data_IF_499247489455
#
_entry.id   IF_499247489455
#
_cell.length_a   1.000
_cell.length_b   1.000
_cell.length_c   1.000
_cell.angle_alpha   90.00
_cell.angle_beta   90.00
_cell.angle_gamma   90.00
#
_symmetry.space_group_name_H-M   'P 1'
#
loop_
_entity.id
_entity.type
_entity.pdbx_description
1 polymer ?
#
# COMPACT_ATOMS: atom_id res chain seq x y z
N UNK A 1 -31.98 -19.55 -8.12
CA UNK A 1 -30.52 -20.28 -8.91
C UNK A 1 -29.65 -18.68 -9.32
N UNK A 2 -29.96 -17.89 -10.43
CA UNK A 2 -29.40 -16.85 -10.60
C UNK A 2 -28.78 -15.74 -9.56
N UNK A 3 -29.82 -15.63 -8.39
CA UNK A 3 -29.36 -14.42 -7.56
C UNK A 3 -27.53 -15.58 -6.71
N UNK A 4 -28.21 -16.72 -5.72
CA UNK A 4 -27.01 -17.39 -5.36
C UNK A 4 -26.10 -17.06 -6.05
N UNK A 5 -26.46 -17.74 -7.29
CA UNK A 5 -24.28 -17.87 -7.93
C UNK A 5 -24.46 -16.27 -8.05
N UNK A 6 -24.73 -15.43 -8.34
CA UNK A 6 -24.23 -13.82 -8.64
C UNK A 6 -23.57 -13.54 -7.32
N UNK A 7 -24.39 -13.68 -6.06
CA UNK A 7 -23.77 -13.70 -4.44
C UNK A 7 -22.80 -14.02 -4.58
N UNK A 8 -22.19 -15.26 -4.64
CA UNK A 8 -21.28 -16.38 -4.57
C UNK A 8 -19.93 -15.65 -5.59
N UNK A 9 -20.93 -15.55 -6.75
CA UNK A 9 -19.20 -15.01 -7.71
C UNK A 9 -19.00 -13.43 -7.05
N UNK A 10 -19.91 -12.67 -6.15
CA UNK A 10 -19.82 -11.00 -5.01
C UNK A 10 -18.42 -11.56 -4.53
N UNK A 11 -18.95 -12.46 -3.92
CA UNK A 11 -17.93 -13.29 -2.87
C UNK A 11 -16.69 -13.50 -2.70
N UNK A 12 -16.85 -14.55 -4.09
CA UNK A 12 -15.66 -14.81 -4.56
C UNK A 12 -14.12 -13.53 -4.62
N UNK A 13 -14.87 -12.28 -5.56
CA UNK A 13 -14.44 -11.35 -5.78
C UNK A 13 -13.77 -10.67 -4.25
N UNK A 14 -14.85 -10.39 -3.58
CA UNK A 14 -14.27 -10.35 -2.01
C UNK A 14 -13.35 -10.62 -1.62
N UNK A 15 -13.57 -11.90 -1.74
CA UNK A 15 -11.59 -12.69 -1.12
C UNK A 15 -10.90 -12.84 -1.75
N UNK A 16 -11.11 -12.43 -3.06
CA UNK A 16 -9.63 -11.97 -3.98
C UNK A 16 -9.01 -11.03 -3.54
N UNK A 17 -9.86 -10.20 -3.36
CA UNK A 17 -9.36 -9.00 -2.71
C UNK A 17 -8.91 -8.83 -1.73
N UNK A 18 -9.85 -9.14 -0.54
CA UNK A 18 -8.97 -9.26 0.65
C UNK A 18 -7.92 -9.95 0.62
N UNK A 19 -7.38 -10.72 -0.08
CA UNK A 19 -6.13 -11.75 -0.23
C UNK A 19 -5.12 -10.58 -0.69
N UNK A 20 -5.30 -10.13 -1.99
CA UNK A 20 -4.28 -9.31 -2.67
C UNK A 20 -4.02 -7.88 -1.46
N UNK A 21 -5.18 -7.37 -1.24
CA UNK A 21 -4.58 -6.59 0.35
C UNK A 21 -4.00 -7.05 1.65
N UNK A 22 -4.04 -8.25 1.99
CA UNK A 22 -3.32 -8.97 2.78
C UNK A 22 -2.12 -8.93 2.41
N UNK A 23 -1.25 -9.49 1.22
CA UNK A 23 -0.07 -9.73 0.29
C UNK A 23 0.24 -8.29 0.41
N UNK A 24 -0.16 -7.23 -0.09
CA UNK A 24 0.14 -5.60 -0.36
C UNK A 24 0.55 -4.96 1.43
N UNK A 25 -0.17 -5.37 2.08
CA UNK A 25 0.25 -4.66 3.64
C UNK A 25 1.48 -5.20 4.23
N UNK A 26 1.43 -6.37 3.60
CA UNK A 26 2.70 -7.93 4.14
C UNK A 26 4.12 -6.94 3.32
N UNK A 27 3.92 -6.66 2.30
CA UNK A 27 5.07 -5.75 1.31
C UNK A 27 5.32 -4.31 1.66
N UNK A 28 3.91 -3.38 2.35
CA UNK A 28 4.16 -2.34 2.64
C UNK A 28 5.08 -2.45 3.83
N UNK A 29 4.51 -3.53 4.65
CA UNK A 29 5.53 -3.54 5.85
C UNK A 29 7.17 -3.69 6.03
N UNK A 30 7.07 -4.80 4.74
CA UNK A 30 8.50 -5.33 4.61
C UNK A 30 9.48 -3.82 4.20
N UNK A 31 8.43 -2.47 3.27
CA UNK A 31 9.26 -1.45 3.23
C UNK A 31 9.64 -0.59 3.98
N UNK A 32 8.30 -0.46 5.62
CA UNK A 32 8.83 -0.12 6.31
C UNK A 32 9.98 -0.44 7.32
N UNK A 33 10.20 -1.63 7.73
CA UNK A 33 11.45 -2.42 8.31
C UNK A 33 12.49 -2.20 7.25
N UNK A 34 12.60 -2.01 5.86
CA UNK A 34 13.76 -1.37 4.95
C UNK A 34 14.46 -0.30 5.66
N UNK A 35 12.98 0.67 5.44
CA UNK A 35 13.25 1.83 6.31
C UNK A 35 13.94 2.02 7.47
N UNK A 36 13.44 1.05 8.53
CA UNK A 36 13.69 1.44 9.56
C UNK A 36 15.49 0.56 9.65
N UNK A 37 15.78 -0.20 9.27
CA UNK A 37 17.33 -0.47 8.95
C UNK A 37 18.31 0.25 8.75
N UNK A 38 17.73 1.19 7.09
CA UNK A 38 18.79 2.17 6.59
C UNK A 38 18.83 3.01 8.02
N UNK A 39 17.98 3.42 8.63
CA UNK A 39 17.72 4.42 9.08
C UNK A 39 18.38 4.71 10.75
N UNK A 40 19.26 3.50 10.58
CA UNK A 40 20.06 2.85 12.50
C UNK A 40 20.58 3.84 12.82
N UNK A 41 21.18 3.75 14.33
CA UNK A 41 21.79 4.50 15.44
C UNK A 41 22.61 5.36 14.51
N UNK A 42 23.61 4.86 13.88
CA UNK A 42 24.96 5.31 13.53
C UNK A 42 24.67 5.80 12.24
N UNK A 43 23.97 6.64 11.68
CA UNK A 43 23.69 7.03 10.96
C UNK A 43 23.46 8.51 11.67
N UNK A 44 24.90 9.23 12.12
CA UNK A 44 24.70 10.33 12.29
C UNK A 44 24.24 11.58 11.43
N UNK A 45 22.63 11.76 11.28
CA UNK A 45 22.04 12.68 10.46
C UNK A 45 22.71 14.27 10.98
N UNK A 46 23.13 15.03 10.13
CA UNK A 46 23.29 16.26 9.73
C UNK A 46 21.62 16.59 9.65
N UNK A 47 21.23 17.78 9.82
CA UNK A 47 20.02 17.90 10.00
C UNK A 47 19.16 18.45 8.75
N UNK A 48 20.20 17.78 7.54
CA UNK A 48 19.96 18.48 5.78
C UNK A 48 19.56 17.16 5.13
N UNK A 49 20.00 15.73 5.57
CA UNK A 49 19.94 14.70 5.01
C UNK A 49 18.45 14.19 4.11
N UNK A 50 17.52 14.73 3.71
CA UNK A 50 16.53 14.28 2.47
C UNK A 50 16.37 12.28 2.96
N UNK A 51 14.83 12.17 3.21
CA UNK A 51 14.49 10.81 3.70
C UNK A 51 14.62 10.26 2.27
N UNK A 52 15.14 9.10 2.64
CA UNK A 52 15.11 7.85 1.78
C UNK A 52 13.54 7.32 1.28
N UNK A 53 12.69 7.68 1.83
CA UNK A 53 11.27 7.55 2.01
C UNK A 53 10.49 8.77 2.09
N UNK A 54 9.24 8.45 1.08
CA UNK A 54 8.42 9.64 1.38
C UNK A 54 7.73 9.92 2.98
N UNK A 55 7.48 10.97 3.10
CA UNK A 55 6.96 11.30 4.11
C UNK A 55 5.13 10.66 4.53
N UNK A 56 4.82 10.87 3.15
CA UNK A 56 3.40 9.78 3.38
C UNK A 56 3.15 8.47 3.23
N UNK A 57 4.30 7.43 3.29
CA UNK A 57 4.44 6.43 3.33
C UNK A 57 3.70 6.02 4.23
N UNK A 58 4.15 6.04 5.74
CA UNK A 58 3.67 5.70 6.97
C UNK A 58 2.14 5.90 7.15
N UNK A 59 1.33 7.24 6.54
CA UNK A 59 0.33 7.13 5.88
C UNK A 59 -0.30 6.34 5.50
N UNK A 60 -0.30 6.21 4.52
CA UNK A 60 -0.55 4.98 3.20
C UNK A 60 -0.74 4.07 3.79
N UNK A 61 0.76 3.44 4.65
CA UNK A 61 0.66 1.89 5.17
C UNK A 61 -0.95 1.94 6.00
N UNK A 62 -0.91 2.57 6.41
CA UNK A 62 -1.86 2.59 7.78
C UNK A 62 -3.37 2.69 7.54
N UNK A 63 -4.08 3.46 6.35
CA UNK A 63 -4.78 3.31 5.35
C UNK A 63 -4.96 2.07 4.89
N UNK A 64 -4.25 1.10 4.21
CA UNK A 64 -4.10 0.50 3.63
C UNK A 64 -4.73 -0.66 4.97
N UNK A 65 -3.84 -1.20 6.02
CA UNK A 65 -4.17 -1.30 7.05
C UNK A 65 -5.47 -1.41 7.55
N UNK A 66 -5.95 -0.47 7.75
CA UNK A 66 -7.56 0.31 8.03
C UNK A 66 -8.31 -0.62 7.21
N UNK A 67 -7.99 -0.32 6.25
CA UNK A 67 -8.96 -1.42 4.47
C UNK A 67 -8.66 -2.74 5.03
N UNK A 68 -7.63 -3.11 5.03
CA UNK A 68 -7.73 -4.63 5.50
C UNK A 68 -8.75 -5.41 6.21
N UNK A 69 -8.53 -4.62 7.62
CA UNK A 69 -9.61 -4.62 8.83
C UNK A 69 -10.54 -4.96 8.38
N UNK A 70 -11.24 -3.77 7.34
CA UNK A 70 -12.40 -3.40 7.07
C UNK A 70 -13.02 -4.28 5.98
N UNK A 71 -12.33 -5.27 5.00
CA UNK A 71 -12.69 -6.12 4.35
C UNK A 71 -12.42 -7.72 5.29
N UNK A 72 -11.89 -7.78 5.99
CA UNK A 72 -12.23 -9.02 6.97
C UNK A 72 -13.30 -8.75 7.33
N UNK A 73 -13.65 -8.02 8.27
CA UNK A 73 -14.68 -7.42 8.75
C UNK A 73 -16.39 -7.89 7.77
N UNK A 74 -15.79 -7.61 6.44
CA UNK A 74 -16.73 -7.45 5.53
C UNK A 74 -17.36 -9.05 5.27
N UNK A 75 -16.12 -9.47 4.29
CA UNK A 75 -16.10 -10.96 4.31
C UNK A 75 -16.65 -11.78 5.49
N UNK A 76 -16.23 -11.64 6.22
CA UNK A 76 -16.95 -12.45 7.66
C UNK A 76 -18.26 -12.24 8.13
N UNK A 77 -19.12 -11.23 7.22
CA UNK A 77 -20.06 -10.70 7.60
C UNK A 77 -21.19 -10.78 5.99
N UNK A 78 -20.16 -11.30 5.18
CA UNK A 78 -20.70 -11.14 3.56
C UNK A 78 -22.71 -11.65 3.43
N UNK A 79 -23.06 -12.45 4.36
CA UNK A 79 -24.38 -12.72 4.13
C UNK A 79 -25.67 -11.66 4.20
N UNK A 80 -24.71 -10.39 5.22
CA UNK A 80 -25.52 -9.63 5.86
C UNK A 80 -25.06 -8.37 5.11
N UNK A 81 -24.08 -8.15 4.70
CA UNK A 81 -23.47 -6.63 3.97
C UNK A 81 -22.49 -7.30 3.17
N UNK A 82 -23.02 -7.59 1.66
CA UNK A 82 -22.39 -7.95 0.38
C UNK A 82 -22.25 -6.95 -0.10
N UNK A 83 -22.06 -5.79 0.35
CA UNK A 83 -21.62 -4.34 -0.35
C UNK A 83 -20.29 -4.14 -0.29
N UNK A 84 -19.29 -3.35 -1.12
CA UNK A 84 -17.47 -3.06 -0.81
C UNK A 84 -17.60 -1.54 -0.94
N UNK A 85 -18.44 -1.23 -1.78
CA UNK A 85 -18.24 0.46 -2.11
C UNK A 85 -18.66 1.23 -0.96
N UNK A 86 -19.14 1.46 0.25
CA UNK A 86 -18.99 1.95 0.63
C UNK A 86 -17.54 2.26 1.92
N UNK A 87 -16.82 0.46 1.80
CA UNK A 87 -15.57 0.56 2.50
C UNK A 87 -14.85 1.57 1.53
N UNK A 88 -14.69 1.77 0.41
CA UNK A 88 -14.00 2.34 -0.54
C UNK A 88 -14.43 4.02 -0.70
N UNK A 89 -15.39 4.35 -0.49
CA UNK A 89 -16.12 5.59 -0.87
C UNK A 89 -15.68 6.06 0.95
N UNK A 90 -15.32 5.37 1.65
CA UNK A 90 -15.05 5.53 3.29
C UNK A 90 -13.19 6.05 3.09
N UNK A 91 -12.70 5.19 2.69
CA UNK A 91 -11.31 5.40 1.90
C UNK A 91 -10.95 6.90 1.23
N UNK A 92 -11.81 7.07 0.57
CA UNK A 92 -11.32 8.06 -0.82
C UNK A 92 -12.21 9.47 -0.42
N UNK A 93 -12.97 9.17 0.48
CA UNK A 93 -13.63 10.61 1.38
C UNK A 93 -12.06 11.37 1.73
N UNK A 94 -13.15 12.90 1.44
CA UNK A 94 -12.09 13.78 1.44
C UNK A 94 -11.41 13.77 3.25
N UNK A 95 -12.43 13.75 4.11
CA UNK A 95 -12.10 12.97 5.89
C UNK A 95 -10.64 12.53 5.89
N UNK A 96 -10.33 11.55 4.93
CA UNK A 96 -9.25 10.70 4.82
C UNK A 96 -8.18 10.71 4.27
N UNK A 97 -8.10 12.34 3.51
CA UNK A 97 -7.25 12.96 2.66
C UNK A 97 -6.09 11.82 1.77
N UNK A 98 -6.59 10.87 1.87
CA UNK A 98 -5.80 9.49 1.37
C UNK A 98 -5.27 9.84 -0.03
N UNK A 99 -5.99 10.37 -1.13
CA UNK A 99 -5.65 10.18 -2.26
C UNK A 99 -4.73 11.75 -2.48
N UNK A 100 -4.43 12.93 -1.56
CA UNK A 100 -3.64 13.74 -0.93
C UNK A 100 -2.26 13.23 -0.91
N UNK A 101 -2.49 12.14 -0.02
CA UNK A 101 -0.84 11.45 0.81
C UNK A 101 -0.45 10.73 -0.48
N UNK A 102 -1.32 9.93 -1.19
CA UNK A 102 -1.00 9.21 -2.69
C UNK A 102 -0.44 10.30 -3.73
N UNK A 103 -1.04 11.10 -3.73
CA UNK A 103 -0.38 12.25 -4.88
C UNK A 103 0.88 12.57 -4.73
N UNK A 104 0.80 13.30 -3.04
CA UNK A 104 2.16 13.39 -2.54
C UNK A 104 3.14 12.26 -2.62
N UNK A 105 2.97 11.13 -2.37
CA UNK A 105 4.09 9.80 -2.36
C UNK A 105 4.53 9.78 -4.07
N UNK A 106 3.32 10.14 -4.98
CA UNK A 106 3.86 9.64 -6.56
C UNK A 106 4.64 11.16 -6.77
N UNK A 107 4.69 12.04 -6.15
CA UNK A 107 5.75 13.16 -6.09
C UNK A 107 6.84 13.14 -5.99
N UNK A 108 7.05 12.78 -4.84
CA UNK A 108 8.38 12.75 -3.96
C UNK A 108 9.09 11.68 -4.43
N UNK A 109 8.77 10.48 -4.99
CA UNK A 109 8.95 9.02 -5.55
C UNK A 109 10.39 9.13 -6.43
N UNK A 110 9.92 9.97 -7.25
CA UNK A 110 11.17 10.01 -8.24
C UNK A 110 12.37 10.57 -7.59
N UNK A 111 12.94 11.61 -6.48
CA UNK A 111 13.65 11.70 -5.62
C UNK A 111 13.54 11.17 -4.83
N UNK A 112 13.62 10.05 -4.21
CA UNK A 112 13.23 8.89 -3.36
C UNK A 112 14.32 7.81 -4.38
N UNK A 113 13.67 6.99 -5.22
CA UNK A 113 14.78 6.80 -6.15
C UNK A 113 16.01 7.44 -6.68
N UNK A 114 15.85 8.25 -6.60
CA UNK A 114 17.50 9.33 -7.36
C UNK A 114 18.15 8.84 -5.99
N UNK A 115 17.79 9.31 -4.76
CA UNK A 115 18.43 9.75 -3.55
C UNK A 115 19.40 7.76 -3.56
N UNK A 116 18.28 6.73 -3.53
CA UNK A 116 18.48 5.84 -3.29
C UNK A 116 19.49 4.99 -3.98
N UNK A 117 19.41 5.61 -5.77
CA UNK A 117 20.21 5.23 -6.67
C UNK A 117 21.42 5.74 -6.42
N UNK A 118 21.43 6.86 -5.56
CA UNK A 118 23.01 7.26 -5.58
C UNK A 118 23.69 6.80 -4.05
N UNK A 119 23.17 6.44 -3.30
CA UNK A 119 23.44 6.15 -2.23
C UNK A 119 23.89 4.60 -1.89
N UNK A 120 23.21 3.66 -2.58
CA UNK A 120 22.66 2.24 -2.27
C UNK A 120 23.46 1.86 -3.49
N UNK A 121 24.07 2.23 -4.29
CA UNK A 121 25.05 1.91 -5.57
C UNK A 121 25.93 1.36 -4.91
N UNK A 122 26.50 1.64 -3.81
CA UNK A 122 27.83 1.66 -3.08
C UNK A 122 28.45 0.69 -1.86
N UNK A 123 27.15 0.19 -1.79
CA UNK A 123 26.96 -0.27 -0.04
C UNK A 123 26.01 -1.17 0.21
N UNK A 124 25.11 -2.49 -0.88
CA UNK A 124 24.21 -2.77 -1.04
C UNK A 124 23.99 -3.82 -2.16
N UNK A 125 23.93 -5.20 -1.73
CA UNK A 125 23.70 -5.96 -3.11
C UNK A 125 22.55 -5.39 -3.81
N UNK A 126 22.83 -5.76 -5.37
CA UNK A 126 21.82 -5.58 -6.64
C UNK A 126 20.78 -6.45 -6.15
N UNK A 127 20.42 -7.37 -5.19
CA UNK A 127 18.66 -8.18 -5.43
C UNK A 127 18.04 -7.30 -4.17
N UNK A 128 18.56 -6.69 -3.38
CA UNK A 128 17.94 -5.63 -2.23
C UNK A 128 17.55 -4.64 -2.92
N UNK A 129 18.18 -3.91 -4.03
CA UNK A 129 17.94 -2.63 -4.69
C UNK A 129 16.97 -3.23 -5.85
N UNK A 130 16.84 -4.12 -6.45
CA UNK A 130 15.85 -4.61 -7.31
C UNK A 130 14.46 -4.65 -6.70
N UNK A 131 14.15 -5.62 -5.18
CA UNK A 131 13.40 -5.81 -4.73
C UNK A 131 12.66 -4.35 -4.22
N UNK A 132 13.33 -3.40 -3.57
CA UNK A 132 13.53 -2.08 -3.08
C UNK A 132 12.28 -1.17 -4.46
N UNK A 133 12.91 -1.38 -5.54
CA UNK A 133 12.35 -0.69 -6.98
C UNK A 133 11.04 -1.21 -6.93
N UNK A 134 10.73 -2.45 -6.75
CA UNK A 134 9.76 -3.26 -7.24
C UNK A 134 8.46 -3.05 -6.12
N UNK A 135 9.28 -2.85 -4.99
CA UNK A 135 8.26 -2.44 -3.68
C UNK A 135 7.58 -0.78 -3.63
N UNK A 136 8.52 -0.21 -4.09
CA UNK A 136 8.39 1.30 -4.13
C UNK A 136 7.04 1.04 -5.83
N UNK A 137 7.12 0.51 -6.59
CA UNK A 137 5.81 0.63 -7.72
C UNK A 137 4.96 -0.35 -7.45
N UNK A 138 4.98 -1.29 -6.71
CA UNK A 138 3.91 -1.90 -6.17
C UNK A 138 2.97 -0.81 -5.47
N UNK A 139 3.26 0.16 -4.55
CA UNK A 139 2.37 1.50 -4.26
C UNK A 139 1.58 2.20 -5.57
N UNK A 140 2.47 2.72 -6.57
CA UNK A 140 1.57 3.06 -7.37
C UNK A 140 0.76 2.48 -8.29
N UNK A 141 0.69 0.84 -8.22
CA UNK A 141 -0.13 0.07 -8.82
C UNK A 141 -1.09 -0.38 -8.37
N UNK A 142 -1.51 -0.16 -6.93
CA UNK A 142 -2.39 -0.91 -6.26
C UNK A 142 -3.79 -0.07 -6.63
N UNK A 143 -3.87 1.69 -6.78
CA UNK A 143 -4.89 1.67 -7.00
C UNK A 143 -5.91 1.41 -7.83
N UNK A 144 -5.15 1.73 -9.52
CA UNK A 144 -5.67 0.72 -10.57
C UNK A 144 -5.92 -0.60 -10.48
N UNK A 145 -5.95 -1.82 -9.51
CA UNK A 145 -6.19 -2.65 -9.14
C UNK A 145 -7.39 -2.82 -8.66
N UNK A 146 -7.39 -1.95 -7.69
CA UNK A 146 -8.95 -1.88 -7.03
C UNK A 146 -10.34 -1.47 -7.67
N UNK A 147 -10.02 -0.94 -9.11
CA UNK A 147 -10.82 -0.80 -9.74
C UNK A 147 -11.20 -1.56 -10.75
N UNK A 148 -10.04 -2.65 -10.66
CA UNK A 148 -10.44 -4.14 -11.84
C UNK A 148 -11.64 -4.62 -10.72
N UNK A 149 -11.13 -5.07 -9.66
CA UNK A 149 -11.91 -5.79 -8.75
C UNK A 149 -13.17 -5.14 -8.35
N UNK A 150 -14.00 -3.94 -8.54
CA UNK A 150 -14.78 -3.31 -8.50
C UNK A 150 -15.51 -2.89 -9.76
N UNK A 151 -15.40 -3.62 -11.08
CA UNK A 151 -16.14 -3.46 -12.32
C UNK A 151 -16.61 -5.01 -11.90
#
# INVERSE_FOLDING_TARGET
LNHYLLEAKRQNIALELLESERKYVINLSLILKIKATLQGPDVKRSTKERSFFPNSLRYLVQQHVDLLHALQERVLSWPRQGILGDIFLKLTNDENNFLDYYVAYLRDLPECISLIHVVILKEVEEEIKSDLYILFFHIVQRIPEYLIHLQ
#
